data_IF_480944445584
#
_entry.id   IF_480944445584
#
_cell.length_a   1.000
_cell.length_b   1.000
_cell.length_c   1.000
_cell.angle_alpha   90.00
_cell.angle_beta   90.00
_cell.angle_gamma   90.00
#
_symmetry.space_group_name_H-M   'P 1'
#
loop_
_entity.id
_entity.type
_entity.pdbx_description
1 polymer ?
#
# COMPACT_ATOMS: atom_id res chain seq x y z
N UNK A 1 7.60 11.85 -0.04
CA UNK A 1 6.05 11.74 0.15
C UNK A 1 6.11 11.20 -0.53
N UNK A 2 5.86 9.39 -1.02
CA UNK A 2 5.67 8.35 -1.66
C UNK A 2 4.56 8.22 -2.22
N UNK A 3 4.04 7.39 -3.27
CA UNK A 3 2.82 7.38 -4.20
C UNK A 3 1.77 6.95 -2.68
N UNK A 4 2.15 5.86 -2.24
CA UNK A 4 1.56 5.44 -0.66
C UNK A 4 1.10 6.58 -0.01
N UNK A 5 1.41 7.63 0.68
CA UNK A 5 1.56 8.40 1.18
C UNK A 5 0.37 9.03 0.78
N UNK A 6 0.50 9.88 -0.76
CA UNK A 6 -0.56 10.32 -1.51
C UNK A 6 -1.45 9.90 -1.87
N UNK A 7 -1.87 8.57 -1.70
CA UNK A 7 -2.95 7.61 -2.07
C UNK A 7 -3.60 7.34 -0.70
N UNK A 8 -2.94 7.39 0.25
CA UNK A 8 -3.07 7.14 1.57
C UNK A 8 -4.09 8.29 2.24
N UNK A 9 -3.48 9.69 2.03
CA UNK A 9 -4.01 10.81 2.35
C UNK A 9 -5.93 10.56 1.65
N UNK A 10 -5.96 10.38 0.66
CA UNK A 10 -7.03 10.53 0.31
C UNK A 10 -8.13 9.41 0.35
N UNK A 11 -7.86 8.34 0.75
CA UNK A 11 -8.91 6.82 1.48
C UNK A 11 -8.80 6.91 3.07
N UNK A 12 -8.09 7.26 3.30
CA UNK A 12 -7.56 7.12 5.27
C UNK A 12 -9.05 7.82 5.56
N UNK A 13 -9.35 6.55 6.49
CA UNK A 13 -10.71 7.12 7.30
C UNK A 13 -10.23 7.87 8.62
N UNK A 14 -9.00 7.33 9.57
CA UNK A 14 -9.11 7.78 10.61
C UNK A 14 -9.48 7.07 11.76
N UNK A 15 -9.69 6.04 11.61
CA UNK A 15 -10.07 4.62 12.45
C UNK A 15 -8.82 3.77 12.44
N UNK A 16 -8.08 3.98 13.65
CA UNK A 16 -7.48 2.65 13.95
C UNK A 16 -5.93 2.89 13.29
N UNK A 17 -5.13 1.92 13.26
CA UNK A 17 -3.87 1.69 12.33
C UNK A 17 -4.36 1.31 10.94
N UNK A 18 -4.26 2.58 10.03
CA UNK A 18 -4.73 2.04 8.30
C UNK A 18 -3.29 2.09 7.93
N UNK A 19 -3.51 0.87 7.01
CA UNK A 19 -2.15 0.57 5.88
C UNK A 19 -1.87 0.37 4.64
N UNK A 20 -1.43 1.59 3.80
CA UNK A 20 -1.66 1.63 2.24
C UNK A 20 -0.22 0.60 1.66
N UNK A 21 -0.83 -0.11 0.71
CA UNK A 21 0.32 -0.65 -0.03
C UNK A 21 0.06 -0.59 -1.65
N UNK A 22 0.87 0.32 -2.25
CA UNK A 22 0.68 0.77 -3.71
C UNK A 22 1.41 -0.23 -4.07
N UNK A 23 0.77 -1.19 -5.63
CA UNK A 23 1.40 -1.93 -6.58
C UNK A 23 2.19 -1.43 -7.82
N UNK A 24 3.09 -1.00 -8.42
CA UNK A 24 3.67 -0.31 -9.57
C UNK A 24 5.11 -0.88 -9.82
N UNK A 25 5.80 -0.78 -10.23
CA UNK A 25 7.18 -0.54 -10.77
C UNK A 25 8.14 -1.24 -9.55
N UNK A 26 7.76 -0.83 -8.56
CA UNK A 26 8.22 -1.31 -7.16
C UNK A 26 6.78 -1.31 -6.10
N UNK A 27 7.28 -1.34 -4.96
CA UNK A 27 5.76 -1.38 -3.96
C UNK A 27 6.72 -0.18 -3.21
N UNK A 28 5.42 0.66 -2.95
CA UNK A 28 5.14 1.77 -1.80
C UNK A 28 4.28 1.51 -1.10
N UNK A 29 4.47 1.95 0.52
CA UNK A 29 4.42 1.45 1.83
C UNK A 29 3.90 3.09 2.46
N UNK A 30 3.06 2.69 3.24
CA UNK A 30 2.11 4.05 4.10
C UNK A 30 1.41 3.76 5.19
N UNK A 31 1.80 4.05 6.80
CA UNK A 31 0.92 3.94 7.62
C UNK A 31 0.65 4.79 7.96
N UNK A 32 -0.69 5.08 8.66
CA UNK A 32 -1.50 6.05 9.56
C UNK A 32 -2.11 5.66 10.60
N UNK A 33 -2.20 5.98 11.81
CA UNK A 33 -2.31 6.25 12.97
C UNK A 33 -3.56 7.27 13.37
N UNK A 34 -5.04 6.84 13.29
CA UNK A 34 -6.12 7.83 13.49
C UNK A 34 -6.14 8.63 12.57
N UNK A 35 -5.67 8.42 11.47
CA UNK A 35 -5.96 9.12 10.30
C UNK A 35 -4.69 10.12 10.37
N UNK A 36 -3.81 10.41 11.00
CA UNK A 36 -2.39 10.79 10.60
C UNK A 36 -1.15 9.56 9.83
N UNK A 37 -0.80 10.20 9.17
CA UNK A 37 0.57 9.59 8.51
C UNK A 37 2.01 9.66 9.44
N UNK A 38 2.54 8.58 9.56
CA UNK A 38 3.65 8.10 10.35
C UNK A 38 4.31 7.54 9.13
N UNK A 39 5.16 9.48 8.88
CA UNK A 39 6.53 9.35 8.38
C UNK A 39 7.94 8.24 8.25
N UNK A 40 7.81 8.40 6.63
CA UNK A 40 9.84 7.82 6.54
C UNK A 40 9.81 6.52 7.47
N UNK A 41 8.66 6.02 7.20
CA UNK A 41 8.70 4.28 7.65
C UNK A 41 8.20 3.37 5.86
N UNK A 42 9.72 2.80 5.39
CA UNK A 42 9.86 2.41 3.96
C UNK A 42 9.99 1.07 4.51
N UNK A 43 8.36 0.15 4.36
CA UNK A 43 8.57 -1.17 4.59
C UNK A 43 8.51 -2.39 3.99
N UNK A 44 8.14 -1.99 2.53
CA UNK A 44 8.80 -2.23 1.30
C UNK A 44 10.31 -2.61 0.99
N UNK A 45 11.17 -2.19 1.36
CA UNK A 45 12.49 -2.88 1.40
C UNK A 45 12.40 -3.46 2.89
N UNK A 46 11.61 -4.10 3.67
CA UNK A 46 12.31 -5.08 4.42
C UNK A 46 12.07 -6.35 4.01
N UNK A 47 13.12 -7.50 4.54
CA UNK A 47 13.16 -8.58 4.20
C UNK A 47 12.32 -9.30 3.64
N UNK A 48 12.02 -10.14 2.89
CA UNK A 48 10.75 -11.17 2.21
C UNK A 48 11.83 -12.48 1.95
N UNK A 49 10.48 -13.25 1.08
CA UNK A 49 10.92 -14.55 0.67
C UNK A 49 12.15 -14.42 -0.25
N UNK A 50 13.43 -15.79 0.51
CA UNK A 50 14.25 -16.18 -0.32
C UNK A 50 15.13 -14.74 -0.24
N UNK A 51 15.51 -13.84 0.58
CA UNK A 51 16.52 -13.03 0.68
C UNK A 51 15.85 -11.94 -0.15
N UNK A 52 14.97 -11.72 -0.96
CA UNK A 52 14.46 -10.66 -2.02
C UNK A 52 13.68 -9.66 -0.87
N UNK A 53 13.49 -7.97 -1.35
CA UNK A 53 13.01 -7.28 -0.38
C UNK A 53 10.76 -7.57 -1.54
N UNK A 54 9.96 -6.93 -0.65
CA UNK A 54 8.88 -6.75 -0.73
C UNK A 54 9.44 -6.46 -1.93
N UNK A 55 9.50 -4.99 -2.00
CA UNK A 55 9.82 -4.35 -3.62
C UNK A 55 9.97 -5.06 -4.72
N UNK A 56 10.88 -5.93 -4.48
CA UNK A 56 11.97 -6.89 -5.31
C UNK A 56 10.81 -7.65 -5.43
N UNK A 57 10.39 -8.76 -4.98
CA UNK A 57 9.54 -9.52 -5.44
C UNK A 57 8.22 -8.97 -5.58
N UNK A 58 7.53 -8.09 -5.44
CA UNK A 58 6.17 -7.65 -6.14
C UNK A 58 6.29 -6.74 -6.67
N UNK A 59 7.30 -6.07 -7.85
CA UNK A 59 7.56 -5.27 -8.52
C UNK A 59 7.11 -5.69 -9.29
N UNK A 60 6.78 -4.75 -10.88
CA UNK A 60 6.49 -4.81 -11.99
C UNK A 60 7.11 -5.97 -12.68
N UNK A 61 8.51 -6.10 -12.23
CA UNK A 61 9.85 -7.03 -12.95
C UNK A 61 9.10 -8.68 -12.88
N UNK A 62 8.81 -8.42 -11.51
CA UNK A 62 8.51 -9.76 -10.73
C UNK A 62 7.18 -10.10 -11.08
N UNK A 63 6.20 -9.64 -11.24
CA UNK A 63 4.41 -10.23 -11.67
C UNK A 63 5.09 -10.27 -13.57
N UNK A 64 5.60 -9.36 -14.11
CA UNK A 64 5.88 -10.41 -15.84
C UNK A 64 6.62 -11.75 -15.51
N UNK A 65 7.39 -11.58 -14.76
CA UNK A 65 8.22 -13.23 -14.74
C UNK A 65 7.76 -13.97 -14.18
N UNK A 66 6.70 -13.84 -13.56
CA UNK A 66 6.45 -14.97 -12.81
C UNK A 66 4.66 -15.32 -13.35
N UNK A 67 4.35 -14.27 -14.14
CA UNK A 67 2.95 -14.35 -14.41
C UNK A 67 1.86 -13.85 -13.12
N UNK A 68 0.64 -13.14 -13.63
CA UNK A 68 -0.16 -12.92 -12.68
C UNK A 68 -0.89 -14.05 -11.02
N UNK A 69 -0.94 -15.25 -11.71
CA UNK A 69 -1.26 -16.05 -10.68
C UNK A 69 -0.53 -15.90 -9.78
N UNK A 70 0.75 -16.59 -9.84
CA UNK A 70 2.01 -16.76 -8.94
C UNK A 70 1.87 -14.67 -8.23
N UNK A 71 2.34 -14.68 -9.41
CA UNK A 71 2.43 -12.83 -8.62
C UNK A 71 1.31 -12.59 -7.95
N UNK A 72 0.06 -12.91 -7.79
CA UNK A 72 -1.26 -12.36 -6.90
C UNK A 72 -0.95 -13.45 -5.66
N UNK A 73 -0.41 -14.58 -5.59
CA UNK A 73 -0.11 -15.31 -4.12
C UNK A 73 1.20 -15.05 -3.77
N UNK A 74 1.65 -14.34 -4.66
CA UNK A 74 3.11 -13.42 -3.22
C UNK A 74 2.35 -12.32 -2.85
N UNK A 75 2.06 -11.79 -3.33
CA UNK A 75 0.70 -10.57 -2.99
C UNK A 75 0.16 -10.73 -1.61
N UNK A 76 -0.89 -11.61 -1.32
CA UNK A 76 -1.34 -12.20 -0.24
C UNK A 76 -0.21 -12.75 0.57
N UNK A 77 0.92 -13.22 0.59
CA UNK A 77 1.73 -13.63 1.42
C UNK A 77 1.91 -12.10 2.10
N UNK A 78 2.65 -11.54 1.24
CA UNK A 78 3.11 -10.21 1.60
C UNK A 78 2.55 -9.35 2.50
N UNK A 79 0.82 -9.43 2.17
CA UNK A 79 -0.15 -8.66 3.28
C UNK A 79 -0.67 -9.81 4.41
N UNK A 80 -0.36 -11.26 4.64
CA UNK A 80 -0.13 -12.21 5.71
C UNK A 80 0.68 -11.27 6.88
N UNK A 81 1.90 -11.36 5.97
CA UNK A 81 3.49 -10.73 6.71
C UNK A 81 2.96 -9.30 7.14
N UNK A 82 2.45 -8.85 6.51
CA UNK A 82 2.38 -6.81 7.42
C UNK A 82 1.45 -7.06 8.43
N UNK A 83 0.49 -8.16 7.98
CA UNK A 83 -0.56 -8.12 8.84
C UNK A 83 -0.06 -8.52 10.17
N UNK A 84 0.40 -9.69 10.27
CA UNK A 84 1.72 -10.29 11.63
C UNK A 84 2.28 -8.97 12.30
N UNK A 85 3.22 -8.32 11.17
CA UNK A 85 4.51 -7.36 11.89
C UNK A 85 3.46 -5.84 12.11
N UNK A 86 2.45 -5.20 12.18
CA UNK A 86 2.02 -4.13 12.12
C UNK A 86 0.53 -4.52 12.92
N UNK A 87 -0.50 -5.86 12.81
CA UNK A 87 -1.83 -5.56 13.16
C UNK A 87 -2.67 -4.50 12.93
N UNK A 88 -2.48 -4.13 11.65
CA UNK A 88 -3.55 -2.81 11.04
C UNK A 88 -4.96 -3.28 10.92
N UNK A 89 -5.83 -2.47 11.52
CA UNK A 89 -6.89 -2.55 11.03
C UNK A 89 -7.81 -2.45 9.94
N UNK A 90 -7.02 -1.78 9.04
CA UNK A 90 -7.68 -1.30 7.91
C UNK A 90 -6.39 -1.26 6.58
N UNK A 91 -6.63 -2.33 5.36
CA UNK A 91 -5.73 -2.25 4.19
C UNK A 91 -6.29 -1.36 3.01
N UNK A 92 -5.13 -0.95 2.45
CA UNK A 92 -5.42 -0.09 1.47
C UNK A 92 -5.03 -0.70 0.35
N UNK A 93 -4.72 -1.19 -0.68
CA UNK A 93 -4.38 -1.53 -2.04
C UNK A 93 -4.55 -1.01 -3.35
N UNK A 94 -3.21 -0.14 -3.95
CA UNK A 94 -3.62 0.63 -4.72
C UNK A 94 -2.62 0.32 -5.87
N UNK A 95 -2.15 1.20 -6.77
CA UNK A 95 -1.24 1.47 -7.91
C UNK A 95 -1.41 0.05 -9.43
N UNK A 96 -0.84 0.90 -10.40
CA UNK A 96 -1.43 0.33 -11.71
C UNK A 96 -1.37 -0.87 -11.79
N UNK A 97 -0.92 -1.82 -10.85
CA UNK A 97 -0.76 -3.41 -10.99
C UNK A 97 -1.75 -4.06 -9.90
N UNK A 98 -3.14 -3.09 -9.34
CA UNK A 98 -3.70 -3.50 -8.45
C UNK A 98 -4.64 -4.52 -9.31
N UNK A 99 -4.73 -3.81 -10.52
CA UNK A 99 -5.98 -4.32 -11.45
C UNK A 99 -6.04 -5.53 -11.56
N UNK A 100 -4.87 -6.31 -11.26
CA UNK A 100 -4.63 -7.95 -11.55
C UNK A 100 -4.96 -8.99 -9.98
N UNK A 101 -5.41 -7.64 -9.33
CA UNK A 101 -6.28 -8.41 -7.35
C UNK A 101 -7.67 -8.01 -8.09
N UNK A 102 -8.31 -9.18 -7.19
CA UNK A 102 -9.93 -9.09 -6.63
C UNK A 102 -9.70 -8.54 -5.39
N UNK A 103 -10.98 -8.35 -5.00
CA UNK A 103 -11.68 -7.96 -3.33
C UNK A 103 -11.16 -9.53 -2.64
N UNK A 104 -10.85 -10.34 -3.15
CA UNK A 104 -10.82 -12.34 -2.12
C UNK A 104 -9.48 -12.10 -1.94
N UNK A 105 -8.35 -11.37 -2.96
CA UNK A 105 -6.84 -11.05 -3.24
C UNK A 105 -6.38 -10.13 -1.80
N UNK A 106 -7.29 -9.75 -1.37
CA UNK A 106 -6.62 -8.24 -0.12
C UNK A 106 -7.33 -8.86 1.00
N UNK A 107 -7.76 -9.75 1.37
CA UNK A 107 -8.39 -9.86 2.63
C UNK A 107 -9.81 -9.18 3.10
N UNK A 108 -10.45 -9.73 4.23
CA UNK A 108 -11.61 -9.20 4.85
C UNK A 108 -11.22 -7.32 5.08
N UNK A 109 -9.84 -7.44 5.34
CA UNK A 109 -9.55 -5.78 6.24
C UNK A 109 -9.19 -4.83 4.93
N UNK A 110 -9.47 -5.69 3.64
CA UNK A 110 -8.84 -5.00 2.55
C UNK A 110 -9.54 -4.14 1.34
N UNK A 111 -9.20 -3.57 1.09
CA UNK A 111 -9.76 -2.80 0.05
C UNK A 111 -8.99 -2.23 -1.48
N UNK A 112 -9.66 -2.75 -2.63
CA UNK A 112 -8.52 -2.17 -3.27
C UNK A 112 -9.03 -0.74 -4.07
N UNK A 113 -8.03 0.12 -4.37
CA UNK A 113 -8.33 1.98 -4.67
C UNK A 113 -8.21 1.94 -5.91
N UNK A 114 -9.05 3.22 -6.55
CA UNK A 114 -8.71 3.45 -7.79
C UNK A 114 -6.91 3.91 -7.89
N UNK A 115 -6.45 4.04 -8.85
CA UNK A 115 -5.55 5.03 -8.73
C UNK A 115 -5.25 6.03 -9.13
N UNK A 116 -6.33 6.89 -9.40
CA UNK A 116 -6.69 8.10 -9.53
C UNK A 116 -6.88 8.81 -7.72
N UNK A 117 -6.84 8.28 -7.01
CA UNK A 117 -7.14 8.32 -5.60
C UNK A 117 -5.81 9.21 -5.65
N UNK A 118 -4.73 8.82 -5.98
CA UNK A 118 -3.72 9.51 -5.64
C UNK A 118 -3.88 11.08 -5.84
N UNK A 119 -4.24 11.64 -6.75
CA UNK A 119 -4.57 12.91 -7.60
C UNK A 119 -5.39 13.88 -6.54
N UNK A 120 -6.93 13.12 -5.93
CA UNK A 120 -7.48 13.74 -4.94
C UNK A 120 -6.41 13.91 -3.78
N UNK A 121 -5.21 13.20 -2.97
CA UNK A 121 -4.41 13.15 -2.01
C UNK A 121 -3.81 14.11 -1.59
N UNK A 122 -3.09 14.85 -3.51
CA UNK A 122 -2.80 15.74 -3.29
C UNK A 122 -3.48 17.15 -3.07
N UNK A 123 -4.19 17.24 -3.15
CA UNK A 123 -5.52 18.26 -3.02
C UNK A 123 -5.72 18.41 -1.71
N UNK A 124 -5.60 17.13 -0.90
CA UNK A 124 -5.68 17.22 0.83
C UNK A 124 -4.87 17.68 1.59
N UNK A 125 -3.32 17.38 0.71
CA UNK A 125 -2.30 17.25 1.34
C UNK A 125 -1.94 19.21 1.35
N UNK A 126 -2.27 19.88 0.87
CA UNK A 126 -2.75 21.34 0.29
C UNK A 126 -3.27 21.73 1.81
N UNK A 127 -4.25 21.82 1.87
CA UNK A 127 -5.45 21.63 3.29
C UNK A 127 -4.21 21.34 4.55
N UNK A 128 -4.09 20.55 4.70
CA UNK A 128 -3.03 19.76 5.89
C UNK A 128 -2.05 21.25 6.02
N UNK A 129 -1.27 21.81 5.14
CA UNK A 129 -0.21 22.74 5.07
C UNK A 129 -0.62 24.30 5.41
N UNK A 130 -2.01 24.84 4.95
CA UNK A 130 -2.89 26.14 5.28
C UNK A 130 -2.99 26.08 6.70
N UNK A 131 -2.82 25.20 7.35
CA UNK A 131 -3.95 25.55 8.98
C UNK A 131 -2.50 25.36 9.87
N UNK A 132 -1.33 25.85 9.46
CA UNK A 132 -0.18 25.80 10.35
C UNK A 132 0.58 27.15 9.72
N UNK A 133 0.00 28.44 9.47
CA UNK A 133 0.23 29.61 8.75
C UNK A 133 -0.66 30.52 9.37
#
# INVERSE_FOLDING_TARGET
MNDADMQGCAVVQGQGLEFVMTLGTGVGTALFNEGRLLPHLELSHGPFRRGETTDVALGNSARQAVGNEKWTKRVRKSIDHFHEMLWFDHLYVGGGNAKHLSASDVGPKGRLILNSAGILGGVRIWDLHTEDS
#
